data_IF_700441352407
#
_entry.id   IF_700441352407
#
_cell.length_a   1.000
_cell.length_b   1.000
_cell.length_c   1.000
_cell.angle_alpha   90.00
_cell.angle_beta   90.00
_cell.angle_gamma   90.00
#
_symmetry.space_group_name_H-M   'P 1'
#
loop_
_entity.id
_entity.type
_entity.pdbx_description
1 polymer ?
#
# COMPACT_ATOMS: atom_id res chain seq x y z
N UNK A 1 36.99 -19.92 -7.90
CA UNK A 1 35.65 -18.75 -6.66
C UNK A 1 35.33 -17.64 -7.60
N UNK A 2 34.30 -18.03 -8.31
CA UNK A 2 33.51 -17.39 -8.80
C UNK A 2 32.34 -16.59 -8.19
N UNK A 3 31.92 -15.64 -7.95
CA UNK A 3 30.88 -14.76 -7.52
C UNK A 3 29.61 -14.23 -8.62
N UNK A 4 29.11 -15.04 -8.31
CA UNK A 4 27.99 -14.68 -9.42
C UNK A 4 26.93 -13.35 -8.96
N UNK A 5 27.33 -12.62 -9.46
CA UNK A 5 26.19 -11.41 -9.04
C UNK A 5 24.90 -11.67 -9.87
N UNK A 6 23.68 -11.57 -8.65
CA UNK A 6 22.38 -11.91 -8.68
C UNK A 6 21.61 -10.85 -9.58
N UNK A 7 20.52 -10.78 -10.72
CA UNK A 7 20.19 -9.96 -11.63
C UNK A 7 20.03 -8.18 -10.69
N UNK A 8 19.64 -7.71 -11.34
CA UNK A 8 19.25 -6.10 -10.16
C UNK A 8 17.52 -6.22 -10.16
N UNK A 9 16.86 -5.98 -9.32
CA UNK A 9 15.81 -5.85 -9.28
C UNK A 9 14.96 -4.86 -10.06
N UNK A 10 14.17 -5.13 -11.17
CA UNK A 10 13.70 -4.42 -12.05
C UNK A 10 12.16 -3.80 -11.21
N UNK A 11 12.10 -3.00 -10.25
CA UNK A 11 11.06 -2.24 -9.79
C UNK A 11 9.73 -2.10 -12.04
N UNK A 12 8.91 -2.67 -11.58
CA UNK A 12 8.24 -2.39 -12.58
C UNK A 12 6.92 -1.48 -12.28
N UNK A 13 7.16 -0.10 -12.43
CA UNK A 13 6.06 0.96 -12.66
C UNK A 13 5.07 0.40 -13.32
N UNK A 14 3.71 0.12 -12.72
CA UNK A 14 2.79 -0.08 -13.60
C UNK A 14 2.19 0.91 -13.84
N UNK A 15 1.68 1.32 -15.26
CA UNK A 15 1.52 2.86 -15.77
C UNK A 15 0.29 2.98 -15.46
N UNK A 16 -0.10 4.55 -14.55
CA UNK A 16 -1.56 5.19 -14.07
C UNK A 16 -2.13 5.35 -15.31
N UNK A 17 -3.49 4.98 -15.86
CA UNK A 17 -3.83 5.09 -17.06
C UNK A 17 -4.93 6.08 -15.99
N UNK A 18 -5.35 7.32 -16.45
CA UNK A 18 -5.86 8.42 -15.89
C UNK A 18 -7.57 7.61 -16.56
N UNK A 19 -8.61 8.10 -15.44
CA UNK A 19 -10.04 7.66 -15.53
C UNK A 19 -10.62 7.57 -13.69
N UNK A 20 -11.94 8.57 -13.77
CA UNK A 20 -12.95 9.15 -13.15
C UNK A 20 -12.40 8.56 -11.85
N UNK A 21 -12.28 9.30 -10.83
CA UNK A 21 -12.16 9.00 -9.25
C UNK A 21 -13.49 8.90 -8.68
N UNK A 22 -14.18 7.85 -8.64
CA UNK A 22 -15.15 7.37 -7.79
C UNK A 22 -14.26 6.82 -6.30
N UNK A 23 -15.09 7.77 -5.16
CA UNK A 23 -14.46 7.77 -3.91
C UNK A 23 -13.88 6.61 -2.96
N UNK A 24 -14.31 5.76 -3.67
CA UNK A 24 -13.95 4.01 -2.76
C UNK A 24 -12.21 3.92 -3.10
N UNK A 25 -11.52 3.76 -2.06
CA UNK A 25 -10.20 3.23 -2.05
C UNK A 25 -10.34 2.01 -2.78
N UNK A 26 -9.40 2.05 -3.93
CA UNK A 26 -9.28 1.17 -5.22
C UNK A 26 -9.02 -0.28 -3.83
N UNK A 27 -9.53 -1.55 -4.43
CA UNK A 27 -9.03 -2.64 -3.55
C UNK A 27 -7.54 -3.07 -3.81
N UNK A 28 -7.10 -2.99 -2.83
CA UNK A 28 -5.25 -3.52 -3.04
C UNK A 28 -5.93 -5.07 -3.34
N UNK A 29 -5.02 -4.91 -4.74
CA UNK A 29 -4.52 -6.21 -5.95
C UNK A 29 -3.48 -6.60 -5.57
N UNK A 30 -3.21 -8.03 -5.00
CA UNK A 30 -1.64 -8.71 -4.53
C UNK A 30 -1.70 -8.53 -3.60
N UNK A 31 -0.09 -9.03 -2.97
CA UNK A 31 0.51 -9.01 -1.64
C UNK A 31 0.58 -7.35 -0.59
N UNK A 32 1.52 -7.73 -0.14
CA UNK A 32 2.08 -7.21 0.26
C UNK A 32 3.26 -6.66 0.13
N UNK A 33 3.92 -5.39 -0.62
CA UNK A 33 4.52 -4.24 -1.55
C UNK A 33 5.23 -3.38 -0.78
N UNK A 34 6.20 -3.75 1.05
CA UNK A 34 6.58 -3.24 1.73
C UNK A 34 7.98 -3.74 1.82
N UNK A 35 8.67 -3.04 2.49
CA UNK A 35 10.14 -3.33 3.03
C UNK A 35 10.00 -3.74 4.20
N UNK A 36 10.68 -5.19 4.16
CA UNK A 36 10.37 -6.08 5.43
C UNK A 36 12.07 -6.19 6.06
N UNK A 37 12.19 -6.07 7.42
CA UNK A 37 13.32 -5.55 8.08
C UNK A 37 14.21 -7.22 7.89
N UNK A 38 13.46 -8.42 7.63
CA UNK A 38 14.16 -9.99 7.31
C UNK A 38 13.74 -10.70 6.04
N UNK A 39 14.89 -11.26 5.78
CA UNK A 39 14.44 -12.03 4.61
C UNK A 39 13.13 -12.67 4.58
N UNK A 40 12.25 -12.97 3.90
CA UNK A 40 10.97 -13.48 3.63
C UNK A 40 11.40 -15.24 3.34
N UNK A 41 10.65 -16.82 4.29
CA UNK A 41 10.19 -17.82 3.85
C UNK A 41 9.79 -17.47 2.20
N UNK A 42 9.58 -18.37 1.32
CA UNK A 42 9.17 -18.83 -0.09
C UNK A 42 7.67 -19.22 0.65
N UNK A 43 7.32 -19.65 1.52
CA UNK A 43 6.10 -19.71 1.81
C UNK A 43 5.06 -19.18 1.83
N UNK A 44 5.42 -17.97 2.38
CA UNK A 44 4.46 -16.78 2.56
C UNK A 44 4.85 -16.03 1.08
N UNK A 45 5.32 -16.15 0.05
CA UNK A 45 5.42 -15.71 -0.96
C UNK A 45 4.25 -16.04 -2.26
N UNK A 46 3.09 -14.93 -2.60
CA UNK A 46 2.53 -15.21 -3.34
C UNK A 46 2.62 -16.04 -5.04
N UNK A 47 2.44 -17.08 -5.51
CA UNK A 47 3.14 -17.27 -6.90
C UNK A 47 3.44 -16.86 -7.97
N UNK A 48 1.58 -15.80 -7.55
CA UNK A 48 1.12 -15.19 -9.22
C UNK A 48 1.18 -13.64 -8.73
N UNK A 49 1.64 -12.80 -7.79
CA UNK A 49 2.05 -11.55 -7.85
C UNK A 49 3.78 -11.50 -7.21
N UNK A 50 3.94 -12.41 -6.48
CA UNK A 50 5.50 -12.47 -6.30
C UNK A 50 5.96 -11.73 -5.03
N UNK A 51 4.63 -11.52 -4.55
CA UNK A 51 5.07 -10.28 -2.98
C UNK A 51 4.67 -10.82 -2.13
N UNK A 52 4.48 -10.45 -0.72
CA UNK A 52 4.00 -11.67 0.83
C UNK A 52 2.58 -11.61 0.98
N UNK A 53 1.85 -13.13 0.86
CA UNK A 53 0.92 -12.98 0.80
C UNK A 53 -0.20 -12.08 1.13
N UNK A 54 -1.14 -11.07 0.76
CA UNK A 54 -2.42 -10.29 1.69
C UNK A 54 -3.42 -11.21 1.88
N UNK A 55 -4.14 -11.30 2.22
CA UNK A 55 -5.35 -12.36 2.95
C UNK A 55 -4.44 -13.92 2.26
N UNK A 56 -3.87 -14.80 2.73
CA UNK A 56 -3.73 -15.93 2.06
C UNK A 56 -4.49 -16.77 2.37
N UNK A 57 -4.60 -17.42 0.93
CA UNK A 57 -6.00 -18.90 1.02
C UNK A 57 -5.01 -19.76 0.36
N UNK A 58 -5.64 -21.12 1.09
CA UNK A 58 -4.58 -21.92 0.45
C UNK A 58 -5.50 -22.86 -0.22
N UNK A 59 -5.34 -23.60 -1.31
CA UNK A 59 -6.27 -24.88 -1.95
C UNK A 59 -5.98 -26.00 -1.07
N UNK A 60 -7.18 -27.20 -0.80
CA UNK A 60 -7.60 -27.96 -0.25
C UNK A 60 -6.91 -29.44 -0.92
N UNK A 61 -6.47 -29.42 -2.43
CA UNK A 61 -6.01 -30.29 -3.14
C UNK A 61 -4.43 -31.11 -3.03
N UNK A 62 -3.54 -29.47 -2.98
CA UNK A 62 -2.45 -29.02 -3.02
C UNK A 62 -1.52 -28.65 -2.33
N UNK A 63 -2.36 -27.90 -1.44
CA UNK A 63 -2.09 -26.70 -0.24
C UNK A 63 -1.05 -26.00 -0.35
N UNK A 64 -1.31 -25.17 -2.02
CA UNK A 64 -0.66 -23.89 -2.28
C UNK A 64 -1.20 -22.58 -2.02
N UNK A 65 -0.03 -21.66 -1.91
CA UNK A 65 -0.74 -20.54 -1.01
C UNK A 65 -1.01 -19.40 -1.94
N UNK A 66 -1.92 -18.61 -2.13
CA UNK A 66 -2.68 -17.32 -3.19
C UNK A 66 -2.58 -16.16 -1.88
N UNK A 67 -2.25 -14.72 -2.70
CA UNK A 67 -3.15 -13.51 -2.12
C UNK A 67 -5.08 -14.02 -2.89
N UNK A 68 -5.89 -13.87 -1.78
CA UNK A 68 -7.47 -14.31 -2.09
C UNK A 68 -7.87 -13.27 -3.68
N UNK A 69 -6.97 -11.97 -3.31
CA UNK A 69 -7.14 -10.89 -4.66
C UNK A 69 -6.77 -11.73 -5.92
N UNK A 70 -5.49 -12.61 -5.85
CA UNK A 70 -4.60 -13.07 -6.79
C UNK A 70 -5.40 -14.33 -7.33
N UNK A 71 -5.77 -15.46 -6.76
CA UNK A 71 -6.85 -16.74 -7.10
C UNK A 71 -8.16 -15.83 -7.64
N UNK A 72 -9.05 -15.20 -7.24
CA UNK A 72 -10.27 -14.95 -7.58
C UNK A 72 -10.71 -14.47 -8.93
N UNK A 73 -9.74 -13.82 -9.52
CA UNK A 73 -10.11 -13.74 -11.49
C UNK A 73 -9.64 -15.35 -11.89
N UNK A 74 -8.98 -16.21 -11.65
CA UNK A 74 -8.89 -17.78 -11.72
C UNK A 74 -10.09 -18.47 -12.09
N UNK A 75 -10.71 -18.57 -10.32
CA UNK A 75 -11.58 -18.99 -9.50
C UNK A 75 -13.16 -18.72 -10.47
N UNK A 76 -12.89 -17.57 -11.47
CA UNK A 76 -14.13 -16.83 -12.04
C UNK A 76 -14.43 -17.67 -13.37
N UNK A 77 -13.50 -18.76 -13.56
CA UNK A 77 -13.18 -19.26 -14.92
C UNK A 77 -14.15 -20.70 -14.85
N UNK A 78 -14.93 -21.39 -15.41
CA UNK A 78 -15.37 -22.80 -15.72
C UNK A 78 -14.46 -23.66 -15.72
N UNK A 79 -14.35 -24.69 -15.13
CA UNK A 79 -12.90 -25.78 -15.18
C UNK A 79 -11.59 -25.02 -14.76
N UNK A 80 -11.35 -24.19 -13.62
CA UNK A 80 -10.53 -23.59 -13.25
C UNK A 80 -9.30 -24.76 -12.63
N UNK A 81 -8.25 -24.13 -12.29
CA UNK A 81 -7.03 -25.17 -12.20
C UNK A 81 -5.80 -24.12 -11.50
N UNK A 82 -5.22 -24.56 -10.46
CA UNK A 82 -4.25 -24.34 -9.85
C UNK A 82 -2.72 -23.74 -10.44
N UNK A 83 -2.54 -22.87 -10.46
CA UNK A 83 -1.81 -22.05 -11.27
C UNK A 83 -0.65 -22.69 -11.26
N UNK A 84 0.30 -23.42 -10.29
CA UNK A 84 1.40 -23.98 -9.90
C UNK A 84 1.55 -25.50 -10.37
N UNK A 85 0.34 -26.32 -10.46
CA UNK A 85 0.71 -28.13 -10.66
C UNK A 85 -0.36 -28.15 -11.53
N UNK A 86 -1.68 -27.28 -11.71
CA UNK A 86 -2.76 -27.48 -12.44
C UNK A 86 -3.81 -29.00 -11.87
N UNK A 87 -3.99 -28.50 -10.67
CA UNK A 87 -4.80 -29.90 -10.21
C UNK A 87 -6.07 -28.85 -10.29
N UNK A 88 -7.11 -29.69 -10.16
CA UNK A 88 -8.40 -28.89 -10.57
C UNK A 88 -8.37 -28.23 -8.99
N UNK A 89 -9.67 -27.09 -9.57
CA UNK A 89 -9.59 -26.04 -8.47
C UNK A 89 -11.13 -25.47 -8.57
N UNK A 90 -11.77 -25.47 -7.54
CA UNK A 90 -13.00 -24.84 -7.30
C UNK A 90 -13.25 -23.92 -6.18
N UNK A 91 -13.78 -22.88 -6.20
CA UNK A 91 -13.83 -21.95 -5.45
C UNK A 91 -14.17 -22.80 -3.45
N UNK A 92 -14.81 -24.16 -3.50
CA UNK A 92 -15.04 -24.87 -2.35
C UNK A 92 -13.81 -25.55 -2.07
N UNK A 93 -12.75 -25.71 -3.13
CA UNK A 93 -11.86 -26.20 -2.40
C UNK A 93 -10.40 -25.45 -2.32
N UNK A 94 -10.59 -23.95 -1.71
CA UNK A 94 -10.26 -23.05 -1.08
C UNK A 94 -10.63 -22.24 -0.21
N UNK A 95 -9.49 -22.00 0.78
CA UNK A 95 -10.03 -21.36 2.38
C UNK A 95 -9.24 -20.35 2.37
N UNK A 96 -9.54 -19.74 3.38
CA UNK A 96 -8.67 -18.42 3.86
C UNK A 96 -7.57 -19.17 5.09
N UNK A 97 -6.69 -18.74 5.00
CA UNK A 97 -5.46 -19.60 5.63
C UNK A 97 -4.96 -18.27 6.70
N UNK A 98 -6.19 -18.39 7.73
CA UNK A 98 -6.02 -17.57 9.10
C UNK A 98 -4.50 -18.50 10.03
N UNK A 99 -4.02 -18.77 9.87
CA UNK A 99 -2.67 -19.23 10.32
C UNK A 99 -1.71 -18.46 9.73
N UNK A 100 -1.06 -18.20 8.45
CA UNK A 100 -0.31 -17.96 7.61
C UNK A 100 -0.40 -16.45 7.61
N UNK A 101 -1.77 -15.90 7.85
CA UNK A 101 -1.93 -14.83 7.85
C UNK A 101 -1.76 -14.12 9.49
N UNK A 102 -2.05 -14.95 10.08
CA UNK A 102 -1.27 -14.31 11.46
C UNK A 102 0.26 -14.61 11.45
N UNK A 103 0.62 -15.23 10.80
CA UNK A 103 2.70 -15.42 11.21
C UNK A 103 2.82 -14.23 10.06
N UNK A 104 2.30 -13.13 8.61
CA UNK A 104 2.71 -12.99 7.78
C UNK A 104 2.48 -11.36 8.36
N UNK A 105 1.46 -11.48 9.35
CA UNK A 105 0.71 -9.92 10.03
C UNK A 105 2.32 -9.86 11.23
N UNK A 106 2.52 -10.42 11.60
CA UNK A 106 3.75 -10.62 12.89
C UNK A 106 4.89 -10.57 12.51
N UNK A 107 5.15 -10.48 10.95
CA UNK A 107 6.64 -10.27 10.04
C UNK A 107 6.93 -8.68 10.17
N UNK A 108 8.29 -8.01 10.59
CA UNK A 108 8.61 -6.55 11.07
C UNK A 108 8.54 -5.68 9.74
N UNK A 109 8.25 -5.06 9.58
CA UNK A 109 8.69 -4.04 8.42
C UNK A 109 9.09 -2.95 8.67
N UNK A 110 9.75 -1.88 7.77
CA UNK A 110 9.96 -0.80 8.17
C UNK A 110 8.65 0.56 7.24
N UNK A 111 8.73 1.27 7.87
CA UNK A 111 7.79 2.65 7.13
C UNK A 111 8.58 2.60 5.66
N UNK A 112 7.33 3.32 4.86
CA UNK A 112 7.59 3.32 3.35
C UNK A 112 8.99 4.72 3.05
N UNK A 113 8.54 5.30 4.64
CA UNK A 113 9.68 6.69 4.71
C UNK A 113 10.72 6.31 5.54
N UNK A 114 11.03 5.65 6.03
CA UNK A 114 12.18 4.97 6.46
C UNK A 114 13.55 5.95 6.35
N UNK A 115 13.94 6.24 6.76
CA UNK A 115 15.39 6.85 6.50
C UNK A 115 15.24 8.12 6.37
N UNK A 116 14.25 8.61 5.88
CA UNK A 116 13.35 10.12 5.43
C UNK A 116 13.19 10.61 6.69
N UNK A 117 13.83 10.54 7.70
CA UNK A 117 13.29 11.57 9.28
C UNK A 117 12.01 10.76 9.87
N UNK A 118 11.32 9.28 9.32
CA UNK A 118 11.01 8.53 10.19
C UNK A 118 11.90 7.23 10.05
N UNK A 119 11.88 6.27 11.04
CA UNK A 119 12.91 5.60 11.81
C UNK A 119 12.00 4.24 12.08
N UNK A 120 10.58 4.34 11.75
CA UNK A 120 9.26 3.44 12.36
C UNK A 120 10.00 2.06 11.64
N UNK A 121 9.62 0.90 12.49
CA UNK A 121 9.96 -0.57 12.30
C UNK A 121 8.53 -1.00 13.50
N UNK A 122 8.15 -2.06 12.98
CA UNK A 122 7.13 -3.26 13.39
C UNK A 122 6.48 -4.24 12.90
N UNK A 123 5.69 -4.81 13.53
CA UNK A 123 4.93 -5.81 13.01
C UNK A 123 4.32 -4.71 11.94
N UNK A 124 3.83 -5.99 10.56
CA UNK A 124 3.15 -5.52 9.66
C UNK A 124 1.67 -5.11 9.94
N UNK A 125 1.21 -5.67 10.89
CA UNK A 125 -0.33 -5.20 11.18
C UNK A 125 -0.44 -4.16 12.28
N UNK A 126 0.84 -3.67 12.37
CA UNK A 126 0.65 -2.11 12.89
C UNK A 126 1.19 -1.06 12.01
N UNK A 127 1.32 -1.45 10.71
CA UNK A 127 2.01 0.02 10.07
C UNK A 127 0.78 0.26 9.20
N UNK A 128 -0.15 -0.06 9.28
CA UNK A 128 -1.61 0.92 8.92
C UNK A 128 -1.72 2.19 10.05
N UNK A 129 -1.83 1.88 11.07
CA UNK A 129 -2.16 2.70 12.13
C UNK A 129 -0.55 3.41 12.63
N UNK A 130 0.37 2.93 12.04
CA UNK A 130 1.39 4.23 11.76
C UNK A 130 1.39 5.01 11.06
N UNK A 131 1.20 4.46 9.44
CA UNK A 131 0.72 5.62 8.45
C UNK A 131 -0.25 6.69 8.56
N UNK A 132 -0.92 6.58 9.67
CA UNK A 132 -2.13 7.16 10.19
C UNK A 132 -1.57 8.71 10.85
N UNK A 133 -0.14 8.65 11.82
CA UNK A 133 0.08 9.59 12.37
C UNK A 133 1.96 9.71 11.66
N UNK A 134 2.26 9.39 10.79
CA UNK A 134 3.41 9.12 10.38
C UNK A 134 3.67 10.70 10.16
N UNK A 135 4.81 11.71 10.40
CA UNK A 135 4.69 12.74 10.04
C UNK A 135 5.17 12.72 8.32
N UNK A 136 5.65 12.23 7.71
CA UNK A 136 6.47 12.08 6.73
C UNK A 136 5.67 11.34 5.76
N UNK A 137 3.99 10.61 6.41
CA UNK A 137 3.68 10.25 4.98
C UNK A 137 2.88 11.42 4.60
N UNK A 138 2.67 10.77 3.22
CA UNK A 138 1.70 12.16 2.16
C UNK A 138 0.64 12.10 2.46
N UNK A 139 0.18 13.18 2.33
CA UNK A 139 -1.23 13.76 2.51
C UNK A 139 -1.85 14.71 1.25
N UNK A 140 -3.14 14.24 1.12
CA UNK A 140 -3.94 15.37 0.30
C UNK A 140 -3.97 17.04 1.06
N UNK A 141 -3.76 18.16 0.40
CA UNK A 141 -4.17 19.12 0.56
C UNK A 141 -5.16 19.61 1.46
N UNK A 142 -5.62 19.88 2.44
CA UNK A 142 -6.59 20.39 3.19
C UNK A 142 -7.55 21.38 2.80
N UNK A 143 -7.03 22.01 1.95
CA UNK A 143 -7.95 23.32 0.69
C UNK A 143 -8.10 22.62 -0.53
N UNK A 144 -7.69 21.11 -0.65
CA UNK A 144 -7.97 20.49 -2.18
C UNK A 144 -7.51 21.00 -3.23
N UNK A 145 -5.95 21.49 -3.08
CA UNK A 145 -5.46 22.70 -4.23
C UNK A 145 -5.23 21.14 -5.17
N UNK A 146 -5.09 20.13 -5.20
CA UNK A 146 -4.57 19.03 -6.00
C UNK A 146 -3.42 18.67 -5.62
N UNK A 147 -2.85 19.24 -5.05
CA UNK A 147 -1.27 18.04 -4.64
C UNK A 147 -2.16 17.52 -3.02
N UNK A 148 -1.15 16.19 -3.84
CA UNK A 148 -1.55 14.77 -2.82
C UNK A 148 0.06 14.01 -2.40
N UNK A 149 1.09 15.01 -2.05
CA UNK A 149 2.12 14.77 -2.00
C UNK A 149 3.48 15.97 -1.06
N UNK A 150 2.54 15.93 0.16
CA UNK A 150 2.36 17.11 0.93
C UNK A 150 2.93 16.44 2.47
N UNK A 151 4.09 16.24 2.88
CA UNK A 151 4.19 15.71 3.66
C UNK A 151 3.43 15.98 5.18
N UNK A 152 3.04 15.28 6.14
CA UNK A 152 2.08 15.64 7.12
C UNK A 152 2.46 16.82 7.97
N UNK A 153 3.72 16.58 8.09
CA UNK A 153 3.94 18.01 9.31
C UNK A 153 4.82 19.04 8.23
N UNK A 154 4.85 19.47 6.69
CA UNK A 154 4.81 20.02 6.00
C UNK A 154 3.72 20.76 5.72
N UNK A 155 2.32 20.15 5.61
CA UNK A 155 0.85 20.82 5.78
C UNK A 155 0.75 22.53 5.89
N UNK A 156 1.04 22.46 7.58
CA UNK A 156 1.07 23.74 7.64
C UNK A 156 1.84 25.13 7.02
N UNK A 157 2.83 24.56 6.53
CA UNK A 157 3.61 25.96 5.83
C UNK A 157 2.69 25.71 4.25
N UNK A 158 2.65 24.47 3.95
CA UNK A 158 2.08 24.79 2.47
C UNK A 158 0.76 25.28 2.94
N UNK A 159 -0.11 25.88 3.31
CA UNK A 159 -1.73 26.29 3.75
C UNK A 159 -1.27 27.58 4.42
N UNK A 160 0.05 27.68 4.82
CA UNK A 160 0.04 29.22 5.12
C UNK A 160 -0.47 30.62 4.43
N UNK A 161 -0.20 31.97 4.77
CA UNK A 161 -0.10 32.81 4.09
C UNK A 161 0.80 32.82 3.53
N UNK A 162 1.78 32.53 3.94
CA UNK A 162 3.77 33.25 2.61
C UNK A 162 3.15 31.53 2.25
N UNK A 163 2.59 30.65 2.48
CA UNK A 163 2.66 28.75 1.64
C UNK A 163 2.73 28.80 -0.11
N UNK A 164 2.89 27.75 -0.59
CA UNK A 164 2.63 27.39 -1.47
C UNK A 164 1.31 26.77 -2.47
N UNK A 165 0.35 27.05 -0.98
CA UNK A 165 -1.27 26.51 -1.31
C UNK A 165 -1.76 27.54 -2.48
N UNK A 166 -2.12 27.23 -3.90
CA UNK A 166 -2.71 28.34 -4.70
C UNK A 166 -4.09 28.52 -3.90
N UNK A 167 -4.51 27.77 -3.04
CA UNK A 167 -6.11 27.91 -2.36
C UNK A 167 -5.82 28.01 -0.56
N UNK A 168 -4.90 28.59 -0.25
CA UNK A 168 -4.37 29.09 1.28
C UNK A 168 -5.78 30.35 1.10
N UNK A 169 -6.15 30.04 2.32
CA UNK A 169 -7.43 30.81 3.13
C UNK A 169 -6.54 32.17 3.49
N UNK A 170 -6.15 33.39 2.69
CA UNK A 170 -5.26 34.40 3.36
C UNK A 170 -6.24 35.76 4.26
N UNK A 171 -5.86 35.93 5.27
CA UNK A 171 -6.81 36.90 5.81
C UNK A 171 -6.94 38.21 4.61
N UNK A 172 -8.07 39.03 4.82
CA UNK A 172 -8.35 40.13 4.68
C UNK A 172 -7.08 41.43 4.85
N UNK A 173 -6.23 41.83 4.20
CA UNK A 173 -5.20 43.23 3.93
C UNK A 173 -5.91 44.15 5.10
N UNK A 174 -7.11 44.53 5.25
CA UNK A 174 -7.65 44.95 6.03
C UNK A 174 -8.16 44.27 7.33
N UNK A 175 -7.66 43.02 7.41
CA UNK A 175 -8.16 42.57 9.14
C UNK A 175 -8.42 43.32 10.32
N UNK A 176 -7.09 43.86 9.85
CA UNK A 176 -6.91 44.77 11.43
C UNK A 176 -7.53 46.60 11.67
N UNK A 177 -8.59 46.65 10.52
CA UNK A 177 -9.36 47.83 10.57
C UNK A 177 -10.63 46.83 10.90
N UNK A 178 -10.68 45.63 10.98
CA UNK A 178 -12.23 44.76 11.29
C UNK A 178 -12.65 44.30 10.14
N UNK A 179 -12.28 44.22 8.95
CA UNK A 179 -12.23 43.28 7.71
C UNK A 179 -12.53 41.57 8.61
N UNK A 180 -13.77 40.82 8.77
CA UNK A 180 -14.04 39.79 9.13
C UNK A 180 -13.63 38.81 7.63
N UNK A 181 -13.10 39.24 6.88
CA UNK A 181 -13.55 38.39 5.19
C UNK A 181 -11.94 37.53 5.49
N UNK A 182 -11.90 36.40 4.77
CA UNK A 182 -11.35 35.35 4.91
C UNK A 182 -11.64 34.55 3.29
N UNK A 183 -10.56 34.62 2.20
CA UNK A 183 -11.06 33.85 0.78
C UNK A 183 -9.69 33.42 -0.15
N UNK A 184 -9.85 33.35 -0.69
CA UNK A 184 -8.23 32.43 -1.92
C UNK A 184 -8.31 33.30 -2.42
#
# INVERSE_FOLDING_TARGET
>A
MATERGPPSQSTAYLASGGNFSTAPRPFIGGYDVEFVSAIPPDYICPICQLVCRDPVQTTECGHRFCESCLEPILRKNGSFCPLDRRALTREKVYADRACKRTINSLEVKCQNYGSECEWSGELANLPTHLDVCKHSPISCVNKCGRTDIPRDQMSSHVDVDGDCPLAIVPCKYCDIGCKFKGF
#
